data_IF_534480525493
#
_entry.id   IF_534480525493
#
_cell.length_a   1.000
_cell.length_b   1.000
_cell.length_c   1.000
_cell.angle_alpha   90.00
_cell.angle_beta   90.00
_cell.angle_gamma   90.00
#
_symmetry.space_group_name_H-M   'P 1'
#
loop_
_entity.id
_entity.type
_entity.pdbx_description
1 polymer ?
#
# COMPACT_ATOMS: atom_id res chain seq x y z
N UNK A 1 -20.48 18.46 -2.69
CA UNK A 1 -20.03 17.27 -1.97
C UNK A 1 -20.34 17.21 -0.83
N UNK A 2 -21.64 16.22 -1.26
CA UNK A 2 -22.46 15.78 0.47
C UNK A 2 -21.38 14.64 1.44
N UNK A 3 -20.22 14.25 0.90
CA UNK A 3 -20.17 13.05 1.21
C UNK A 3 -19.06 12.26 0.80
N UNK A 4 -18.49 10.98 0.97
CA UNK A 4 -17.77 10.21 0.39
C UNK A 4 -17.73 8.66 1.45
N UNK A 5 -17.63 7.85 0.58
CA UNK A 5 -17.56 6.36 1.18
C UNK A 5 -16.73 5.65 0.56
N UNK A 6 -15.99 4.24 1.08
CA UNK A 6 -15.16 3.12 0.58
C UNK A 6 -16.26 2.14 0.92
N UNK A 7 -16.45 1.31 -0.22
CA UNK A 7 -17.37 0.33 0.45
C UNK A 7 -16.21 -1.04 0.30
N UNK A 8 -16.58 -2.16 1.07
CA UNK A 8 -15.78 -3.14 1.05
C UNK A 8 -16.99 -3.90 1.22
N UNK A 9 -16.61 -5.14 -0.06
CA UNK A 9 -17.69 -6.19 -0.35
C UNK A 9 -16.82 -7.40 -0.19
N UNK A 10 -17.58 -8.02 0.30
CA UNK A 10 -16.68 -9.68 0.92
C UNK A 10 -16.79 -11.08 0.39
N UNK A 11 -17.42 -10.81 -0.96
CA UNK A 11 -17.32 -11.60 -2.03
C UNK A 11 -15.98 -12.85 -1.82
N UNK A 12 -14.76 -12.43 -1.74
CA UNK A 12 -13.73 -12.75 -1.51
C UNK A 12 -13.05 -12.50 -0.18
N UNK A 13 -13.77 -11.95 0.72
CA UNK A 13 -12.72 -11.81 2.23
C UNK A 13 -13.04 -12.40 2.98
N UNK A 14 -12.40 -14.16 2.58
CA UNK A 14 -12.51 -15.51 3.27
C UNK A 14 -12.41 -15.49 4.29
N UNK A 15 -11.15 -14.46 5.48
CA UNK A 15 -11.32 -14.44 6.44
C UNK A 15 -11.50 -12.76 6.74
N UNK A 16 -11.20 -12.55 8.59
CA UNK A 16 -10.82 -10.85 9.13
C UNK A 16 -9.50 -10.68 8.48
N UNK A 17 -8.35 -11.36 8.83
CA UNK A 17 -7.23 -10.67 8.30
C UNK A 17 -7.04 -10.35 6.64
N UNK A 18 -7.90 -11.02 5.57
CA UNK A 18 -8.04 -10.93 4.44
C UNK A 18 -8.63 -9.31 4.15
N UNK A 19 -9.97 -9.41 5.16
CA UNK A 19 -10.49 -8.62 4.87
C UNK A 19 -9.69 -6.84 5.57
N UNK A 20 -8.86 -7.23 6.85
CA UNK A 20 -7.85 -6.01 7.10
C UNK A 20 -6.82 -5.65 5.57
N UNK A 21 -6.23 -6.42 5.18
CA UNK A 21 -5.42 -6.74 3.84
C UNK A 21 -5.95 -5.81 2.97
N UNK A 22 -7.49 -6.00 2.62
CA UNK A 22 -7.86 -5.48 1.54
C UNK A 22 -8.72 -3.95 1.76
N UNK A 23 -8.62 -3.64 2.99
CA UNK A 23 -8.85 -2.56 3.64
C UNK A 23 -8.27 -1.18 3.97
N UNK A 24 -6.62 -2.44 4.80
CA UNK A 24 -5.76 -1.15 5.23
C UNK A 24 -4.41 -1.67 4.02
N UNK A 25 -4.33 0.15 3.66
CA UNK A 25 -4.06 0.75 4.38
C UNK A 25 -4.94 1.94 3.75
N UNK A 26 -5.67 1.70 2.30
CA UNK A 26 -5.86 2.51 1.83
C UNK A 26 -7.66 3.68 2.37
N UNK A 27 -7.84 2.77 3.35
CA UNK A 27 -8.71 3.79 4.24
C UNK A 27 -8.04 4.94 4.81
N UNK A 28 -7.32 4.97 4.81
CA UNK A 28 -6.54 5.99 5.46
C UNK A 28 -6.23 7.38 4.40
N UNK A 29 -6.06 6.93 2.91
CA UNK A 29 -6.52 7.91 1.85
C UNK A 29 -7.65 8.46 1.93
N UNK A 30 -8.55 7.01 2.09
CA UNK A 30 -10.21 7.64 2.00
C UNK A 30 -10.83 8.83 3.19
N UNK A 31 -10.24 8.76 4.08
CA UNK A 31 -10.20 9.70 5.71
C UNK A 31 -9.72 11.05 4.93
N UNK A 32 -8.25 10.66 4.69
CA UNK A 32 -7.52 11.94 3.80
C UNK A 32 -8.52 12.83 3.02
N UNK A 33 -8.79 12.44 2.44
CA UNK A 33 -9.82 12.70 1.03
C UNK A 33 -10.91 13.63 1.46
N UNK A 34 -11.25 12.88 2.82
CA UNK A 34 -12.84 13.35 3.37
C UNK A 34 -13.34 14.06 4.34
N UNK A 35 -11.89 14.75 5.03
CA UNK A 35 -11.76 15.26 6.50
C UNK A 35 -10.71 16.72 6.13
N UNK A 36 -10.22 16.33 5.22
CA UNK A 36 -8.58 17.22 4.82
C UNK A 36 -9.68 17.94 3.86
N UNK A 37 -8.54 19.51 3.74
CA UNK A 37 -9.17 20.33 2.67
C UNK A 37 -8.35 20.41 1.63
N UNK A 38 -8.96 20.40 0.46
CA UNK A 38 -8.55 20.20 -0.66
C UNK A 38 -7.52 21.23 -0.94
N UNK A 39 -6.99 22.36 -0.28
CA UNK A 39 -5.67 23.03 -0.77
C UNK A 39 -4.65 22.21 0.18
N UNK A 40 -5.13 21.45 1.51
CA UNK A 40 -4.03 20.66 1.82
C UNK A 40 -3.52 19.42 1.33
N UNK A 41 -4.40 19.18 0.34
CA UNK A 41 -4.02 17.78 -0.06
C UNK A 41 -2.65 17.55 -1.02
N UNK A 42 -1.77 16.75 -0.62
CA UNK A 42 -0.23 16.89 -0.86
C UNK A 42 0.41 15.82 -0.81
N UNK A 43 0.37 14.80 -1.77
CA UNK A 43 0.84 13.67 -2.07
C UNK A 43 2.10 13.13 -1.17
N UNK A 44 2.91 14.09 -1.23
CA UNK A 44 3.86 13.37 -0.61
C UNK A 44 4.25 13.84 0.88
N UNK A 45 3.24 14.67 1.02
CA UNK A 45 3.25 15.10 2.60
C UNK A 45 2.45 14.08 3.37
N UNK A 46 1.20 13.56 2.37
CA UNK A 46 0.13 12.51 3.18
C UNK A 46 1.66 10.92 3.23
N UNK A 47 2.18 10.46 2.03
CA UNK A 47 3.01 9.34 2.41
C UNK A 47 4.15 9.75 3.62
N UNK A 48 4.90 10.80 3.51
CA UNK A 48 5.88 10.70 5.04
C UNK A 48 4.68 10.29 6.43
N UNK A 49 3.53 10.98 6.60
CA UNK A 49 2.51 10.52 7.60
C UNK A 49 2.00 9.42 7.31
N UNK A 50 1.84 8.65 6.70
CA UNK A 50 1.65 7.53 6.63
C UNK A 50 2.86 6.54 7.10
N UNK A 51 4.42 6.73 6.71
CA UNK A 51 5.19 6.28 7.88
C UNK A 51 5.14 6.09 9.46
N UNK A 52 4.28 6.68 9.74
CA UNK A 52 4.32 7.12 11.54
C UNK A 52 2.74 6.06 11.12
N UNK A 53 2.10 6.29 10.06
CA UNK A 53 0.32 5.41 10.75
C UNK A 53 0.92 3.72 10.03
N UNK A 54 1.89 3.78 9.73
CA UNK A 54 2.27 1.88 9.72
C UNK A 54 2.84 1.64 10.87
N UNK A 55 3.47 2.29 11.49
CA UNK A 55 4.05 1.88 12.75
C UNK A 55 2.81 2.33 13.97
N UNK A 56 1.42 2.99 13.67
CA UNK A 56 0.35 2.51 14.17
C UNK A 56 -0.65 1.11 13.99
N UNK A 57 -0.09 1.17 12.61
CA UNK A 57 -1.19 -0.65 12.12
C UNK A 57 -0.29 -1.66 12.95
N UNK A 58 0.89 -1.73 12.62
CA UNK A 58 2.05 -2.66 13.38
C UNK A 58 1.71 -2.85 15.24
N UNK A 59 1.48 -1.63 15.59
CA UNK A 59 1.32 -1.59 17.16
C UNK A 59 -0.05 -2.41 17.66
N UNK A 60 -1.35 -1.70 16.61
CA UNK A 60 -2.31 -2.81 16.60
C UNK A 60 -2.52 -4.16 16.08
N UNK A 61 -1.69 -4.44 15.75
CA UNK A 61 -1.80 -5.87 14.76
C UNK A 61 -2.43 -5.82 14.05
N UNK A 62 -2.61 -4.86 13.03
CA UNK A 62 -3.88 -5.14 11.85
C UNK A 62 -2.90 -5.88 10.48
N UNK A 63 -3.50 -6.19 9.72
CA UNK A 63 -2.79 -7.31 9.03
C UNK A 63 -3.18 -6.39 7.67
N UNK A 64 -2.45 -5.56 7.45
CA UNK A 64 -2.24 -4.04 6.36
C UNK A 64 -1.28 -4.83 5.07
N UNK A 65 -1.71 -3.99 3.72
CA UNK A 65 -1.47 -4.82 3.01
C UNK A 65 0.05 -3.19 2.57
N UNK A 66 1.30 -4.20 2.31
CA UNK A 66 2.70 -3.61 1.74
C UNK A 66 2.24 -3.54 0.26
N UNK A 67 2.60 -2.64 -0.07
CA UNK A 67 2.92 -2.76 -1.81
C UNK A 67 3.88 -3.65 -2.57
N UNK A 68 4.08 -3.76 -3.38
CA UNK A 68 4.85 -4.33 -4.25
C UNK A 68 6.10 -3.32 -4.80
N UNK A 69 7.19 -3.94 -4.55
CA UNK A 69 8.13 -2.70 -5.10
C UNK A 69 8.27 -2.28 -6.28
N UNK A 70 8.08 -1.16 -6.92
CA UNK A 70 7.97 -0.09 -8.18
C UNK A 70 8.89 -1.43 -9.05
N UNK A 71 8.47 -1.49 -10.14
CA UNK A 71 8.70 -2.50 -11.35
C UNK A 71 8.91 -3.56 -11.07
N UNK A 72 8.00 -3.85 -9.77
CA UNK A 72 7.84 -5.15 -10.15
C UNK A 72 7.29 -6.19 -11.16
N UNK A 73 7.11 -6.95 -11.80
CA UNK A 73 6.68 -7.45 -13.18
C UNK A 73 5.61 -8.65 -12.52
N UNK A 74 4.37 -9.34 -12.72
CA UNK A 74 3.81 -10.27 -12.45
C UNK A 74 4.17 -11.38 -13.23
N UNK A 75 4.67 -11.03 -14.48
CA UNK A 75 5.58 -12.28 -15.30
C UNK A 75 6.99 -11.61 -15.59
N UNK A 76 7.76 -11.70 -14.80
CA UNK A 76 9.27 -11.36 -15.67
C UNK A 76 9.82 -12.68 -16.61
N UNK A 77 9.06 -12.63 -17.61
CA UNK A 77 9.54 -13.55 -18.53
C UNK A 77 11.06 -12.99 -19.58
N UNK A 78 12.38 -13.80 -19.51
CA UNK A 78 13.05 -13.08 -20.17
C UNK A 78 13.42 -13.87 -21.39
N UNK A 79 13.89 -13.84 -22.39
CA UNK A 79 14.38 -14.37 -23.34
C UNK A 79 16.24 -14.24 -23.40
N UNK A 80 16.66 -14.01 -22.56
CA UNK A 80 18.55 -13.44 -22.74
C UNK A 80 18.74 -14.40 -21.48
N UNK A 81 19.69 -14.96 -21.79
CA UNK A 81 20.80 -15.52 -20.62
C UNK A 81 21.24 -14.38 -19.57
N UNK A 82 21.25 -13.01 -19.38
CA UNK A 82 21.53 -12.45 -18.26
C UNK A 82 20.46 -11.23 -18.62
N UNK A 83 19.88 -10.85 -16.93
CA UNK A 83 18.95 -9.99 -17.07
C UNK A 83 19.36 -8.99 -16.17
N UNK A 84 18.73 -7.62 -16.08
CA UNK A 84 18.73 -6.61 -15.22
C UNK A 84 17.45 -6.13 -14.41
N UNK A 85 17.38 -6.27 -13.53
CA UNK A 85 15.68 -5.60 -12.68
C UNK A 85 15.89 -4.76 -12.12
N UNK A 86 15.87 -3.76 -12.01
CA UNK A 86 15.62 -2.81 -11.59
C UNK A 86 14.45 -2.33 -10.38
N UNK A 87 14.49 -2.79 -8.73
CA UNK A 87 13.41 -2.34 -7.81
C UNK A 87 13.75 -1.19 -7.47
N UNK A 88 12.39 -0.51 -7.12
CA UNK A 88 12.60 0.83 -6.26
C UNK A 88 11.81 0.32 -5.67
N UNK A 89 11.95 1.13 -4.02
CA UNK A 89 10.94 1.66 -3.44
C UNK A 89 9.74 2.36 -3.21
N UNK A 90 8.49 1.92 -3.11
CA UNK A 90 7.64 3.10 -2.76
C UNK A 90 7.21 3.61 -1.83
N UNK A 91 7.45 3.20 -0.24
CA UNK A 91 7.90 3.50 1.13
C UNK A 91 8.87 3.81 1.38
N UNK A 92 9.26 5.21 1.86
CA UNK A 92 10.97 5.61 2.79
C UNK A 92 10.98 4.93 4.11
N UNK A 93 12.21 4.58 3.63
CA UNK A 93 13.16 3.29 4.64
C UNK A 93 12.69 2.07 4.88
N UNK A 94 12.02 1.36 3.83
CA UNK A 94 11.69 0.06 3.82
C UNK A 94 12.58 -0.82 3.04
N UNK A 95 12.81 -1.94 3.05
CA UNK A 95 13.85 -3.12 3.05
C UNK A 95 13.48 -3.78 1.69
N UNK A 96 13.78 -4.06 0.60
CA UNK A 96 13.45 -5.01 -0.41
C UNK A 96 14.51 -6.19 -0.21
N UNK A 97 14.00 -7.10 0.03
CA UNK A 97 14.26 -8.94 0.43
C UNK A 97 13.59 -9.59 -1.25
N UNK A 98 15.09 -9.95 -1.35
CA UNK A 98 14.73 -10.91 -2.88
C UNK A 98 15.30 -12.32 -2.49
N UNK A 99 15.37 -13.12 -3.16
CA UNK A 99 15.43 -14.58 -3.72
C UNK A 99 15.83 -15.21 -5.16
N UNK A 100 16.55 -15.52 -5.02
CA UNK A 100 17.19 -16.31 -6.76
C UNK A 100 17.32 -18.22 -6.76
N UNK A 101 16.78 -18.83 -5.69
CA UNK A 101 17.30 -19.93 -5.87
C UNK A 101 15.91 -20.64 -5.83
#
# INVERSE_FOLDING_TARGET
MLGGQGCAWSEYMTSPELAEYMIYPRLSALAEVLWSEKSQMNWDNFLKRMDDHYLRLDYYNINYRIDYPDNYGFINRYLENEVQIKLDNIIPDSEIRYTTD
#
